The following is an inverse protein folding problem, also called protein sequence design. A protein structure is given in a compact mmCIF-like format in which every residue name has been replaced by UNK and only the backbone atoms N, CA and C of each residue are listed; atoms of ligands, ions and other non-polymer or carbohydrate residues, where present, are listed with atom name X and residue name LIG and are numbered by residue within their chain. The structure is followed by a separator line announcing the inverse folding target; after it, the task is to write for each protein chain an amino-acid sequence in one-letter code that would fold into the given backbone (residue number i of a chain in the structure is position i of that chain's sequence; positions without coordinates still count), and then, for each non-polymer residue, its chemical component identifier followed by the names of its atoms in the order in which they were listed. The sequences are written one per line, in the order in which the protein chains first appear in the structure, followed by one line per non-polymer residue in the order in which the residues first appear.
data_IF_779450514152
#
_entry.id   IF_779450514152
#
_cell.length_a   1.000
_cell.length_b   1.000
_cell.length_c   1.000
_cell.angle_alpha   90.00
_cell.angle_beta   90.00
_cell.angle_gamma   90.00
#
_symmetry.space_group_name_H-M   'P 1'
#
loop_
_entity.id
_entity.type
_entity.pdbx_description
1 polymer ?
#
# COMPACT_ATOMS: atom_id res chain seq x y z
N UNK A 1 -40.71 25.22 45.68
CA UNK A 1 -38.96 25.08 45.89
C UNK A 1 -39.03 24.18 44.32
N UNK A 2 -38.25 24.67 43.03
CA UNK A 2 -38.13 24.43 41.74
C UNK A 2 -36.85 23.41 41.96
N UNK A 3 -37.32 21.60 41.70
CA UNK A 3 -36.86 20.53 41.22
C UNK A 3 -36.11 21.04 39.82
N UNK A 4 -34.34 21.13 40.31
CA UNK A 4 -33.48 21.14 39.20
C UNK A 4 -33.15 19.48 39.10
N UNK A 5 -34.09 19.23 37.95
CA UNK A 5 -33.75 18.37 37.85
C UNK A 5 -32.64 18.20 36.62
N UNK A 6 -31.61 17.30 37.18
CA UNK A 6 -30.15 17.12 36.20
C UNK A 6 -30.63 16.38 35.15
N UNK A 7 -31.27 16.79 33.75
CA UNK A 7 -31.35 16.50 32.72
C UNK A 7 -30.24 16.71 32.02
N UNK A 8 -29.48 17.48 31.99
CA UNK A 8 -28.27 16.78 31.43
C UNK A 8 -26.75 16.08 31.52
N UNK A 9 -27.11 15.62 32.72
CA UNK A 9 -26.54 14.22 33.48
C UNK A 9 -27.16 13.19 32.83
N UNK A 10 -28.18 13.00 32.53
CA UNK A 10 -28.94 11.61 31.75
C UNK A 10 -29.33 11.48 30.27
N UNK A 11 -28.86 12.94 29.73
CA UNK A 11 -29.20 12.44 28.43
C UNK A 11 -27.92 12.33 28.31
N UNK A 12 -27.03 13.36 28.49
CA UNK A 12 -25.09 13.54 27.86
C UNK A 12 -24.50 11.93 28.42
N UNK A 13 -25.39 10.87 29.40
CA UNK A 13 -24.48 9.37 29.59
C UNK A 13 -25.05 8.40 28.52
N UNK A 14 -26.69 8.83 28.21
CA UNK A 14 -27.43 7.97 27.26
C UNK A 14 -26.73 8.05 26.00
N UNK A 15 -26.15 9.66 25.56
CA UNK A 15 -26.00 9.44 24.33
C UNK A 15 -24.42 8.98 24.03
N UNK A 16 -23.77 8.91 24.84
CA UNK A 16 -22.23 8.40 25.39
C UNK A 16 -22.12 7.12 25.51
N UNK A 17 -23.35 6.82 25.83
CA UNK A 17 -23.51 4.76 25.83
C UNK A 17 -23.91 4.48 24.71
N UNK A 18 -25.18 5.23 23.64
CA UNK A 18 -25.35 4.63 22.26
C UNK A 18 -23.88 4.91 21.36
N UNK A 19 -23.49 6.51 21.69
CA UNK A 19 -22.12 6.56 20.74
C UNK A 19 -21.01 5.52 21.48
N UNK A 20 -20.81 4.79 22.16
CA UNK A 20 -20.24 3.67 22.18
C UNK A 20 -20.71 2.29 22.17
N UNK A 21 -21.90 2.08 21.56
CA UNK A 21 -22.90 0.92 21.23
C UNK A 21 -22.42 0.99 19.86
N UNK A 22 -22.43 2.37 18.53
CA UNK A 22 -22.24 2.30 17.51
C UNK A 22 -20.74 2.35 17.41
N UNK A 23 -20.02 2.87 18.21
CA UNK A 23 -18.26 2.62 17.45
C UNK A 23 -18.17 1.07 18.32
N UNK A 24 -18.80 0.56 18.80
CA UNK A 24 -18.85 -1.08 19.17
C UNK A 24 -18.90 -1.85 17.45
N UNK A 25 -19.80 -1.10 16.56
CA UNK A 25 -19.91 -2.13 15.42
C UNK A 25 -18.47 -2.07 14.39
N UNK A 26 -17.86 -3.25 14.01
CA UNK A 26 -17.16 -2.79 12.95
C UNK A 26 -16.78 -2.24 12.37
N UNK A 27 -17.60 -2.32 11.66
CA UNK A 27 -17.82 -0.79 10.27
C UNK A 27 -17.59 0.68 10.63
N UNK A 28 -18.20 0.85 11.65
CA UNK A 28 -18.04 1.97 12.25
C UNK A 28 -16.75 2.38 12.66
N UNK A 29 -15.88 1.83 13.59
CA UNK A 29 -15.00 1.27 13.78
C UNK A 29 -13.70 1.75 12.48
N UNK A 30 -14.04 0.88 11.63
CA UNK A 30 -13.13 0.62 10.22
C UNK A 30 -13.51 2.40 9.40
N UNK A 31 -14.46 2.99 9.58
CA UNK A 31 -14.83 4.27 9.18
C UNK A 31 -14.54 5.43 9.76
N UNK A 32 -14.15 5.15 11.03
CA UNK A 32 -13.64 6.14 11.84
C UNK A 32 -11.94 6.35 11.70
N UNK A 33 -11.42 4.89 11.43
CA UNK A 33 -9.91 4.86 11.64
C UNK A 33 -9.81 5.14 10.18
N UNK A 34 -10.55 4.84 8.96
CA UNK A 34 -10.39 5.51 7.46
C UNK A 34 -10.47 6.54 7.56
N UNK A 35 -11.25 7.48 7.99
CA UNK A 35 -11.60 9.05 8.20
C UNK A 35 -10.01 9.85 8.74
N UNK A 36 -9.81 9.06 9.91
CA UNK A 36 -8.69 9.45 10.91
C UNK A 36 -7.18 9.32 9.60
N UNK A 37 -7.11 8.63 9.03
CA UNK A 37 -6.16 8.40 8.26
C UNK A 37 -6.25 9.37 6.87
N UNK A 38 -7.27 9.44 6.32
CA UNK A 38 -8.09 10.00 5.49
C UNK A 38 -7.61 12.15 5.78
N UNK A 39 -8.01 12.52 7.18
CA UNK A 39 -7.35 13.22 7.60
C UNK A 39 -5.63 13.73 7.72
N UNK A 40 -5.30 12.71 8.34
CA UNK A 40 -3.91 12.54 8.14
C UNK A 40 -2.81 12.97 6.93
N UNK A 41 -3.74 12.13 6.20
CA UNK A 41 -3.20 12.41 4.54
C UNK A 41 -3.32 13.61 4.08
N UNK A 42 -4.77 14.17 3.79
CA UNK A 42 -4.64 15.73 3.46
C UNK A 42 -3.91 16.71 4.23
N UNK A 43 -3.45 16.76 5.28
CA UNK A 43 -2.79 17.32 5.81
C UNK A 43 -1.46 17.17 5.54
N UNK A 44 -1.08 15.63 5.97
CA UNK A 44 0.61 15.44 5.05
C UNK A 44 1.00 16.36 3.86
N UNK A 45 -0.19 16.20 2.59
CA UNK A 45 -0.12 15.91 1.60
C UNK A 45 0.10 17.80 1.74
N UNK A 46 -1.27 18.26 2.03
CA UNK A 46 -1.79 19.91 2.07
C UNK A 46 0.09 20.64 2.72
N UNK A 47 0.45 20.07 3.64
CA UNK A 47 2.15 20.50 4.05
C UNK A 47 2.83 20.40 2.87
N UNK A 48 3.33 19.25 2.34
CA UNK A 48 3.82 19.09 1.17
C UNK A 48 3.65 19.73 0.05
N UNK A 49 2.64 19.85 -0.30
CA UNK A 49 2.40 20.79 -1.29
C UNK A 49 2.83 22.65 -1.09
N UNK A 50 2.42 22.88 0.30
CA UNK A 50 2.77 24.41 0.77
C UNK A 50 3.92 24.80 0.96
N UNK A 51 4.48 23.98 1.89
CA UNK A 51 6.32 24.58 2.30
C UNK A 51 7.24 23.21 2.16
N UNK A 52 6.68 22.19 1.25
CA UNK A 52 8.24 21.88 0.36
C UNK A 52 8.81 22.87 -1.15
N UNK A 53 9.66 22.54 -1.57
CA UNK A 53 10.14 23.30 -2.57
C UNK A 53 10.00 22.18 -3.77
N UNK A 54 9.03 21.30 -3.96
CA UNK A 54 8.25 20.68 -4.69
C UNK A 54 9.42 20.32 -5.78
N UNK A 55 10.83 20.19 -5.42
CA UNK A 55 11.77 20.14 -6.70
C UNK A 55 12.36 18.60 -7.09
N UNK A 56 12.65 18.08 -7.97
CA UNK A 56 13.48 16.77 -8.35
C UNK A 56 14.69 16.53 -7.60
N UNK A 57 14.70 15.03 -6.84
CA UNK A 57 16.24 15.20 -6.00
C UNK A 57 16.91 14.69 -7.13
N UNK A 58 18.41 15.06 -7.02
CA UNK A 58 19.33 15.06 -7.61
C UNK A 58 19.57 13.36 -7.38
N UNK A 59 19.97 12.95 -9.24
CA UNK A 59 20.66 11.73 -9.25
C UNK A 59 22.28 11.56 -8.61
N UNK A 60 22.69 12.58 -7.86
CA UNK A 60 24.18 12.39 -7.62
C UNK A 60 25.07 12.97 -8.53
N UNK A 61 26.52 12.44 -8.23
CA UNK A 61 27.71 12.48 -8.54
C UNK A 61 27.49 11.68 -9.92
N UNK A 62 27.37 10.19 -9.49
CA UNK A 62 27.61 9.23 -10.22
C UNK A 62 26.38 8.97 -11.36
N UNK A 63 27.12 8.40 -12.89
CA UNK A 63 25.82 8.75 -13.55
C UNK A 63 25.29 7.14 -13.41
N UNK A 64 23.60 7.30 -13.37
CA UNK A 64 22.70 5.90 -13.36
C UNK A 64 22.95 5.46 -14.69
N UNK A 65 22.93 4.51 -14.36
CA UNK A 65 23.53 3.38 -15.70
C UNK A 65 22.39 3.29 -16.77
N UNK A 66 22.36 2.34 -17.87
CA UNK A 66 21.45 2.71 -19.07
C UNK A 66 20.59 1.48 -18.86
N UNK A 67 20.72 0.36 -18.31
CA UNK A 67 19.72 -0.67 -17.75
C UNK A 67 18.58 0.04 -16.60
N UNK A 68 19.17 1.02 -15.84
CA UNK A 68 18.61 1.60 -14.76
C UNK A 68 17.04 2.35 -15.46
N UNK A 69 18.41 3.21 -16.11
CA UNK A 69 16.95 4.26 -17.37
C UNK A 69 15.48 3.97 -17.90
N UNK A 70 16.44 2.77 -18.62
CA UNK A 70 15.63 1.86 -19.52
C UNK A 70 14.03 1.38 -18.53
N UNK A 71 14.92 0.67 -17.27
CA UNK A 71 14.30 0.00 -16.37
C UNK A 71 12.75 0.60 -15.66
N UNK A 72 13.65 2.30 -15.71
CA UNK A 72 12.93 3.36 -14.89
C UNK A 72 11.84 3.67 -16.05
N UNK A 73 12.08 3.89 -17.57
CA UNK A 73 11.19 4.52 -18.04
C UNK A 73 9.91 3.42 -18.51
N UNK A 74 10.34 2.06 -18.38
CA UNK A 74 9.41 0.56 -18.89
C UNK A 74 8.15 0.53 -17.85
N UNK A 75 9.05 -0.05 -16.43
CA UNK A 75 8.15 0.32 -15.41
C UNK A 75 7.02 1.43 -15.40
N UNK A 76 7.97 3.18 -15.34
CA UNK A 76 6.52 4.24 -15.21
C UNK A 76 5.78 3.91 -16.22
N UNK A 77 5.76 3.40 -16.81
CA UNK A 77 4.57 3.39 -18.27
C UNK A 77 3.87 2.22 -18.10
N UNK A 78 4.55 1.31 -17.77
CA UNK A 78 3.79 0.40 -17.72
C UNK A 78 2.52 0.09 -16.18
N UNK A 79 3.39 0.96 -14.92
CA UNK A 79 2.55 1.20 -14.01
C UNK A 79 0.74 2.20 -14.49
N UNK A 80 1.57 3.10 -15.00
CA UNK A 80 0.37 4.13 -15.33
C UNK A 80 -0.51 3.19 -16.28
N UNK A 81 -0.14 2.46 -17.50
CA UNK A 81 -0.81 1.84 -18.39
C UNK A 81 -2.06 0.73 -17.84
N UNK A 82 -1.26 0.34 -16.75
CA UNK A 82 -2.03 -1.07 -16.09
C UNK A 82 -3.11 -0.39 -15.36
N UNK A 83 -2.70 0.97 -14.60
CA UNK A 83 -3.64 1.25 -13.27
C UNK A 83 -4.65 1.96 -14.67
N UNK A 84 -4.65 2.53 -15.81
CA UNK A 84 -5.19 2.92 -16.65
C UNK A 84 -6.36 1.91 -17.14
N UNK A 85 -6.09 0.95 -17.44
CA UNK A 85 -6.95 0.07 -17.50
C UNK A 85 -7.68 -1.36 -17.08
N UNK A 86 -7.10 -0.69 -15.55
CA UNK A 86 -8.03 -1.36 -14.51
C UNK A 86 -8.47 -0.58 -14.12
N UNK A 87 -9.17 0.61 -13.96
CA UNK A 87 -9.81 2.05 -13.89
C UNK A 87 -10.91 1.77 -14.76
N UNK A 88 -10.40 1.55 -16.34
CA UNK A 88 -11.34 1.55 -17.21
C UNK A 88 -12.04 0.44 -17.01
N UNK A 89 -11.39 -0.99 -16.82
CA UNK A 89 -12.32 -1.56 -16.89
C UNK A 89 -13.36 -1.99 -16.02
N UNK A 90 -12.84 -1.23 -14.40
CA UNK A 90 -13.26 -1.50 -13.48
C UNK A 90 -14.87 -0.27 -13.50
N UNK A 91 -14.82 0.62 -14.22
CA UNK A 91 -15.87 1.25 -14.75
C UNK A 91 -16.81 1.50 -15.18
N UNK A 92 -16.54 0.70 -16.53
CA UNK A 92 -17.01 0.13 -17.15
C UNK A 92 -18.21 -1.31 -16.76
N UNK A 93 -17.21 -2.00 -15.97
CA UNK A 93 -17.96 -2.88 -15.74
C UNK A 93 -19.19 -2.72 -14.46
N UNK A 94 -18.55 -1.39 -13.81
CA UNK A 94 -19.78 -0.38 -12.66
C UNK A 94 -20.79 -0.02 -13.07
N UNK A 95 -20.76 0.48 -14.18
CA UNK A 95 -21.97 1.02 -15.32
C UNK A 95 -22.65 0.02 -15.85
N UNK A 96 -22.18 -1.43 -16.22
CA UNK A 96 -22.96 -1.82 -16.86
C UNK A 96 -23.75 -3.37 -15.86
N UNK A 97 -23.56 -3.22 -14.13
CA UNK A 97 -23.56 -4.05 -13.43
C UNK A 97 -24.71 -3.11 -12.84
N UNK A 98 -24.91 -1.63 -12.65
CA UNK A 98 -25.62 -0.48 -11.87
C UNK A 98 -24.68 -0.55 -10.55
N UNK A 99 -23.91 -1.32 -10.22
CA UNK A 99 -23.41 -0.74 -8.53
C UNK A 99 -21.83 -1.11 -9.28
N UNK A 100 -20.99 -0.15 -7.95
CA UNK A 100 -19.56 0.00 -7.59
C UNK A 100 -19.11 -1.26 -7.76
N UNK A 101 -18.12 -1.93 -8.63
CA UNK A 101 -16.77 -3.23 -9.17
C UNK A 101 -16.67 -3.16 -7.88
N UNK A 102 -16.34 -4.14 -7.20
CA UNK A 102 -15.36 -4.52 -5.65
C UNK A 102 -13.95 -4.30 -5.93
N UNK A 103 -13.80 -4.50 -7.37
CA UNK A 103 -12.19 -4.41 -7.42
C UNK A 103 -11.68 -2.68 -7.36
N UNK A 104 -13.04 -1.79 -8.12
CA UNK A 104 -12.44 -0.79 -7.91
C UNK A 104 -12.73 0.28 -6.79
N UNK A 105 -13.56 -0.29 -5.71
CA UNK A 105 -12.94 -0.59 -4.52
C UNK A 105 -11.47 -0.38 -4.15
N UNK A 106 -10.73 -1.43 -4.08
CA UNK A 106 -9.36 -1.59 -4.30
C UNK A 106 -8.85 -1.10 -4.61
N UNK A 107 -9.21 -0.63 -5.83
CA UNK A 107 -8.39 0.89 -6.55
C UNK A 107 -8.02 1.70 -5.53
N UNK A 108 -9.13 2.15 -5.48
CA UNK A 108 -9.41 3.72 -4.53
C UNK A 108 -8.87 3.87 -2.98
N UNK A 109 -9.05 1.96 -2.71
CA UNK A 109 -8.30 2.03 -1.06
C UNK A 109 -6.65 1.69 -1.53
N UNK A 110 -6.05 1.28 -2.78
CA UNK A 110 -4.43 1.39 -2.52
C UNK A 110 -3.90 2.53 -3.15
N UNK A 111 -4.58 3.30 -3.90
CA UNK A 111 -4.60 4.94 -4.21
C UNK A 111 -4.33 5.60 -3.11
N UNK A 112 -5.38 5.44 -2.18
CA UNK A 112 -5.60 5.86 -0.66
C UNK A 112 -4.16 5.56 0.17
N UNK A 113 -4.23 4.40 0.01
CA UNK A 113 -2.65 3.98 0.57
C UNK A 113 -1.57 4.28 0.37
N UNK A 114 -1.25 4.44 -0.71
CA UNK A 114 -0.51 4.53 -1.41
C UNK A 114 0.83 5.89 -0.68
N UNK A 115 0.27 6.68 0.26
CA UNK A 115 1.47 7.60 0.88
C UNK A 115 2.00 7.05 2.33
N UNK A 116 1.69 5.82 2.38
CA UNK A 116 1.89 5.10 3.14
C UNK A 116 3.62 4.42 3.34
N UNK A 117 3.53 4.28 1.79
CA UNK A 117 4.64 3.43 0.81
C UNK A 117 5.91 3.60 1.85
N UNK A 118 6.22 5.18 2.13
CA UNK A 118 7.51 5.76 2.54
C UNK A 118 7.49 5.26 4.22
N UNK A 119 6.38 4.82 4.87
CA UNK A 119 6.62 4.58 6.59
C UNK A 119 6.97 3.06 6.64
N UNK A 120 7.76 2.40 5.51
CA UNK A 120 8.67 1.78 6.06
C UNK A 120 10.36 2.16 6.69
N UNK A 121 10.37 3.38 5.92
CA UNK A 121 11.46 3.95 6.60
C UNK A 121 11.14 5.22 7.75
N UNK A 122 9.95 4.69 8.45
CA UNK A 122 9.75 5.82 9.63
C UNK A 122 10.84 6.25 10.67
N UNK A 123 11.54 4.95 11.16
CA UNK A 123 12.92 4.41 11.76
C UNK A 123 14.24 5.02 11.35
N UNK A 124 14.06 4.34 10.57
CA UNK A 124 15.57 4.22 9.47
C UNK A 124 15.28 4.05 8.12
N UNK A 125 16.30 4.72 6.79
CA UNK A 125 16.16 4.52 5.95
C UNK A 125 16.43 3.41 5.49
N UNK A 126 15.22 2.35 5.35
CA UNK A 126 15.44 0.90 4.77
C UNK A 126 15.30 0.69 4.02
N UNK A 127 14.66 1.50 2.78
CA UNK A 127 13.81 1.10 1.58
C UNK A 127 14.95 2.35 0.92
N UNK A 128 15.26 2.36 -0.05
CA UNK A 128 15.37 4.30 -1.00
C UNK A 128 15.51 3.83 -2.56
N UNK A 129 14.52 4.49 -2.83
CA UNK A 129 14.36 4.53 -4.62
C UNK A 129 15.22 5.58 -5.61
N UNK A 130 15.62 4.65 -6.15
CA UNK A 130 16.66 5.77 -7.48
C UNK A 130 15.61 7.27 -7.72
N UNK A 131 16.78 8.15 -7.47
CA UNK A 131 16.07 9.31 -7.70
C UNK A 131 15.72 9.44 -9.30
N UNK A 132 16.55 9.08 -10.49
CA UNK A 132 16.00 8.67 -11.84
C UNK A 132 14.63 9.08 -11.84
N UNK A 133 13.46 7.91 -11.15
CA UNK A 133 12.30 8.07 -11.34
C UNK A 133 11.59 9.41 -10.83
N UNK A 134 10.70 9.55 -11.40
CA UNK A 134 9.93 10.86 -11.71
C UNK A 134 9.42 11.10 -10.34
N UNK A 135 10.12 12.32 -9.33
CA UNK A 135 9.80 12.35 -8.26
C UNK A 135 9.68 13.92 -7.95
N UNK A 136 9.58 14.25 -6.92
CA UNK A 136 9.24 15.49 -6.44
C UNK A 136 9.87 16.22 -5.14
N UNK A 137 10.98 15.29 -4.44
CA UNK A 137 10.93 14.81 -3.12
C UNK A 137 9.92 14.02 -2.63
N UNK A 138 9.85 14.10 -1.15
CA UNK A 138 9.12 13.17 -0.57
C UNK A 138 8.12 13.84 0.53
N UNK A 139 7.44 13.54 1.50
CA UNK A 139 6.31 13.98 1.88
C UNK A 139 6.79 13.35 3.51
N UNK A 140 7.65 12.83 3.86
CA UNK A 140 8.27 12.31 4.91
C UNK A 140 8.15 13.08 6.37
N UNK A 141 9.04 13.79 6.00
CA UNK A 141 9.14 15.06 7.02
C UNK A 141 7.43 16.02 7.28
N UNK A 142 6.68 15.78 6.92
CA UNK A 142 5.50 16.42 7.14
C UNK A 142 4.94 15.01 7.66
N UNK A 143 5.18 14.16 8.15
CA UNK A 143 4.18 12.86 8.97
C UNK A 143 4.72 13.42 10.22
N UNK A 144 3.69 13.27 11.07
CA UNK A 144 4.15 13.68 12.48
C UNK A 144 4.45 12.45 13.44
N UNK A 145 5.57 12.91 13.88
CA UNK A 145 6.58 12.21 14.77
C UNK A 145 7.34 11.21 14.24
N UNK A 146 7.71 11.51 12.55
CA UNK A 146 8.74 11.13 11.61
C UNK A 146 10.05 11.20 12.78
N UNK A 147 11.08 9.90 12.77
CA UNK A 147 12.22 9.87 13.58
C UNK A 147 13.04 9.82 12.34
N UNK A 148 13.41 8.89 10.97
CA UNK A 148 14.53 8.49 10.15
C UNK A 148 15.03 9.99 9.73
N UNK A 149 16.47 10.22 9.97
CA UNK A 149 17.13 11.31 9.73
C UNK A 149 16.48 11.67 8.37
N UNK A 150 16.72 13.10 7.61
CA UNK A 150 16.43 13.70 6.25
C UNK A 150 15.36 12.78 5.88
N UNK A 151 14.24 12.52 6.01
CA UNK A 151 13.33 12.03 5.40
C UNK A 151 12.83 12.94 4.16
N UNK A 152 13.15 14.08 3.94
CA UNK A 152 12.49 15.26 3.04
C UNK A 152 13.35 15.13 1.69
N UNK A 153 14.79 14.00 2.11
CA UNK A 153 15.81 14.00 1.42
C UNK A 153 16.12 12.74 0.29
N UNK A 154 14.27 11.94 0.66
CA UNK A 154 14.50 10.72 -0.55
C UNK A 154 13.96 10.89 -1.44
N UNK A 155 13.97 10.43 -2.71
CA UNK A 155 13.16 10.78 -3.89
C UNK A 155 11.80 9.66 -4.48
N UNK A 156 11.01 10.04 -3.52
CA UNK A 156 9.71 9.24 -4.02
C UNK A 156 9.14 9.45 -4.86
N UNK A 157 9.14 7.95 -5.95
CA UNK A 157 8.74 8.11 -6.88
C UNK A 157 7.02 7.95 -7.05
N UNK A 158 6.23 8.91 -7.56
CA UNK A 158 4.77 9.19 -7.34
C UNK A 158 4.06 8.35 -8.43
N UNK A 159 4.89 8.38 -9.95
CA UNK A 159 4.44 7.73 -10.50
C UNK A 159 4.53 6.26 -10.17
N UNK A 160 5.27 5.97 -9.71
CA UNK A 160 6.08 4.36 -9.81
C UNK A 160 4.80 3.42 -8.85
N UNK A 161 4.78 4.42 -7.32
CA UNK A 161 4.30 4.35 -6.19
C UNK A 161 2.62 4.30 -6.38
N UNK A 162 2.18 5.21 -6.97
CA UNK A 162 0.81 5.90 -7.00
C UNK A 162 0.04 4.36 -8.16
N UNK A 163 1.15 4.39 -9.17
CA UNK A 163 0.76 3.70 -10.39
C UNK A 163 0.38 2.43 -10.12
N UNK A 164 1.96 1.68 -9.40
CA UNK A 164 1.49 0.59 -8.68
C UNK A 164 0.37 0.32 -7.60
N UNK A 165 0.12 0.99 -6.54
CA UNK A 165 -0.77 0.84 -5.66
C UNK A 165 -2.15 0.95 -5.93
N UNK A 166 -2.20 1.36 -6.79
CA UNK A 166 -3.80 1.36 -7.43
C UNK A 166 -4.19 0.52 -8.60
N UNK A 167 -3.35 -0.31 -8.75
CA UNK A 167 -3.54 -1.69 -9.50
C UNK A 167 -2.80 -3.27 -8.99
N UNK A 168 -1.67 -3.15 -8.32
CA UNK A 168 -1.54 -4.43 -7.68
C UNK A 168 -2.37 -5.09 -6.63
N UNK A 169 -3.28 -4.02 -5.84
CA UNK A 169 -4.01 -5.38 -5.01
C UNK A 169 -5.16 -6.40 -5.48
N UNK A 170 -5.29 -5.61 -7.00
CA UNK A 170 -6.47 -5.93 -7.58
C UNK A 170 -5.48 -7.12 -8.31
N UNK A 171 -4.05 -7.15 -8.78
CA UNK A 171 -3.94 -8.16 -9.74
C UNK A 171 -3.38 -9.46 -8.70
N UNK A 172 -3.13 -8.84 -7.15
CA UNK A 172 -2.91 -9.53 -6.04
C UNK A 172 -3.85 -10.61 -5.85
N UNK A 173 -5.04 -9.86 -6.04
CA UNK A 173 -6.56 -10.53 -5.19
C UNK A 173 -7.03 -11.57 -6.40
N UNK A 174 -6.78 -11.17 -7.95
CA UNK A 174 -7.09 -11.72 -8.89
C UNK A 174 -6.56 -13.23 -8.76
N UNK A 175 -5.16 -13.35 -9.06
CA UNK A 175 -4.34 -14.46 -8.95
C UNK A 175 -4.34 -15.55 -8.01
N UNK A 176 -4.87 -14.81 -6.35
CA UNK A 176 -5.31 -15.48 -5.55
C UNK A 176 -6.14 -16.02 -5.61
N UNK A 177 -7.37 -15.57 -6.31
CA UNK A 177 -8.49 -16.19 -7.00
C UNK A 177 -8.50 -17.07 -7.69
N UNK A 178 -7.84 -17.05 -8.91
CA UNK A 178 -7.75 -17.71 -9.66
C UNK A 178 -7.15 -19.27 -8.93
N UNK A 179 -5.89 -19.36 -8.23
CA UNK A 179 -5.57 -20.12 -7.51
C UNK A 179 -6.21 -21.13 -6.77
N UNK A 180 -7.31 -20.42 -5.76
CA UNK A 180 -8.07 -20.50 -4.65
C UNK A 180 -9.16 -21.65 -5.64
N UNK A 181 -9.53 -21.33 -6.95
CA UNK A 181 -10.32 -22.40 -7.60
C UNK A 181 -9.78 -23.11 -7.98
N UNK A 182 -8.69 -23.17 -8.77
CA UNK A 182 -7.93 -24.47 -9.01
C UNK A 182 -7.67 -25.21 -8.07
N UNK A 183 -7.23 -24.80 -6.77
CA UNK A 183 -7.33 -25.52 -5.36
C UNK A 183 -8.17 -26.30 -5.06
N UNK A 184 -9.10 -25.78 -5.19
CA UNK A 184 -10.95 -26.28 -4.61
C UNK A 184 -11.42 -27.06 -5.32
N UNK A 185 -11.05 -27.10 -6.96
CA UNK A 185 -11.34 -28.19 -7.98
C UNK A 185 -10.53 -29.37 -8.07
N UNK A 186 -9.58 -29.44 -6.95
CA UNK A 186 -8.22 -30.25 -7.35
C UNK A 186 -8.62 -31.13 -5.71
N UNK A 187 -8.77 -30.18 -4.78
CA UNK A 187 -8.45 -30.82 -3.27
C UNK A 187 -9.99 -29.91 -2.71
N UNK A 188 -11.31 -30.66 -2.59
CA UNK A 188 -12.84 -29.76 -2.48
C UNK A 188 -12.35 -29.59 -0.88
N UNK A 189 -11.55 -30.63 -0.06
CA UNK A 189 -11.83 -30.68 1.47
C UNK A 189 -10.79 -30.03 1.52
N UNK A 190 -10.32 -28.88 1.26
CA UNK A 190 -9.00 -28.01 1.67
C UNK A 190 -9.62 -27.23 2.77
N UNK A 191 -9.14 -27.07 4.03
CA UNK A 191 -9.57 -26.30 5.24
C UNK A 191 -9.95 -24.81 4.55
N UNK A 192 -10.22 -24.01 5.27
CA UNK A 192 -9.65 -22.54 5.76
C UNK A 192 -8.00 -22.26 5.73
N UNK A 193 -7.39 -23.12 6.52
CA UNK A 193 -5.87 -22.72 6.96
C UNK A 193 -5.22 -23.17 5.57
N UNK A 194 -5.23 -24.23 4.79
CA UNK A 194 -4.93 -24.63 3.58
C UNK A 194 -4.96 -23.43 2.53
N UNK A 195 -5.89 -22.94 2.66
CA UNK A 195 -6.34 -21.75 1.67
C UNK A 195 -5.30 -20.29 2.13
N UNK A 196 -5.38 -20.10 3.40
CA UNK A 196 -4.94 -18.87 3.44
C UNK A 196 -3.20 -19.14 3.62
N UNK A 197 -2.80 -20.04 3.81
CA UNK A 197 -0.86 -20.82 3.41
C UNK A 197 -0.55 -21.14 2.15
N UNK A 198 -1.93 -21.79 1.48
CA UNK A 198 -1.11 -21.68 0.14
C UNK A 198 -0.86 -20.27 -0.65
N UNK A 199 -2.39 -19.48 -0.61
CA UNK A 199 -2.42 -18.08 -0.84
C UNK A 199 -1.30 -17.28 -0.80
N UNK A 200 -0.45 -17.46 0.34
CA UNK A 200 0.15 -16.60 1.05
C UNK A 200 1.73 -16.69 0.69
N UNK A 201 2.02 -18.35 0.31
CA UNK A 201 3.24 -18.64 -0.44
C UNK A 201 3.08 -18.13 -1.76
N UNK A 202 2.31 -18.42 -2.45
CA UNK A 202 2.01 -18.21 -4.07
C UNK A 202 2.13 -16.39 -3.68
N UNK A 203 1.54 -15.65 -3.43
CA UNK A 203 1.57 -14.30 -3.02
C UNK A 203 3.42 -13.83 -2.63
N UNK A 204 3.90 -14.75 -1.91
CA UNK A 204 5.03 -14.49 -1.52
C UNK A 204 6.51 -14.81 -2.39
N UNK A 205 5.70 -15.90 -3.47
CA UNK A 205 6.56 -15.90 -4.95
C UNK A 205 6.41 -14.88 -5.74
N UNK A 206 5.02 -14.48 -6.19
CA UNK A 206 4.65 -13.76 -6.82
C UNK A 206 5.80 -12.56 -6.80
N UNK A 207 5.31 -11.76 -5.48
CA UNK A 207 6.02 -10.80 -4.47
C UNK A 207 7.72 -10.84 -5.01
N UNK A 208 8.36 -11.74 -4.51
CA UNK A 208 10.01 -12.33 -4.96
C UNK A 208 10.22 -12.15 -6.02
N UNK A 209 9.31 -12.18 -7.18
CA UNK A 209 9.82 -12.36 -8.65
C UNK A 209 9.66 -10.54 -8.76
N UNK A 210 8.55 -10.04 -8.58
CA UNK A 210 8.56 -8.70 -8.39
C UNK A 210 9.62 -7.78 -8.21
N UNK A 211 9.87 -7.99 -7.26
CA UNK A 211 11.01 -7.41 -6.05
C UNK A 211 12.40 -7.77 -7.09
N UNK A 212 12.65 -9.07 -7.89
CA UNK A 212 13.76 -9.46 -8.58
C UNK A 212 13.93 -8.00 -9.57
N UNK A 213 12.32 -7.95 -10.01
CA UNK A 213 12.32 -7.48 -11.52
C UNK A 213 12.61 -5.66 -11.23
N UNK A 214 12.25 -5.10 -10.21
CA UNK A 214 12.90 -3.73 -9.33
C UNK A 214 14.28 -3.55 -8.74
N UNK A 215 14.82 -4.36 -8.14
CA UNK A 215 15.88 -4.43 -7.24
C UNK A 215 17.08 -4.25 -8.58
N UNK A 216 17.23 -5.70 -9.37
CA UNK A 216 18.11 -5.83 -10.06
C UNK A 216 18.46 -4.44 -11.23
N UNK A 217 17.65 -3.93 -11.73
CA UNK A 217 18.19 -3.07 -12.99
C UNK A 217 18.81 -1.57 -11.78
N UNK A 218 17.75 -1.29 -10.52
CA UNK A 218 17.92 -0.26 -9.65
C UNK A 218 17.25 0.52 -8.95
N UNK A 219 15.95 0.04 -9.26
CA UNK A 219 14.70 1.32 -9.34
C UNK A 219 14.16 1.27 -8.01
N UNK A 220 15.10 0.48 -6.98
CA UNK A 220 15.03 0.48 -5.35
C UNK A 220 15.98 0.33 -4.98
N UNK A 221 16.70 0.02 -3.67
CA UNK A 221 17.41 -1.02 -2.83
C UNK A 221 17.25 -0.50 -1.20
N UNK A 222 17.42 -1.86 -0.83
CA UNK A 222 17.31 -1.98 0.78
C UNK A 222 18.39 -1.64 1.25
N UNK A 223 18.50 -0.67 1.68
CA UNK A 223 19.69 -0.04 2.58
C UNK A 223 19.94 -0.72 4.12
N UNK A 224 18.97 -1.08 4.82
CA UNK A 224 19.37 -1.62 5.99
C UNK A 224 18.94 -2.77 6.13
N UNK A 225 19.21 -4.43 6.50
CA UNK A 225 18.90 -5.11 6.14
C UNK A 225 19.13 -6.09 7.30
N UNK A 226 19.24 -7.75 7.75
CA UNK A 226 19.34 -8.42 8.48
C UNK A 226 19.87 -9.21 7.67
N UNK A 227 21.56 -9.02 7.22
CA UNK A 227 22.00 -10.06 6.94
C UNK A 227 22.13 -11.37 6.81
N UNK A 228 21.57 -12.45 7.59
CA UNK A 228 21.60 -13.57 7.72
C UNK A 228 20.22 -14.08 7.32
N UNK A 229 19.19 -13.15 7.00
CA UNK A 229 18.20 -13.25 6.06
C UNK A 229 18.23 -12.49 5.07
N UNK A 230 18.70 -12.14 4.40
CA UNK A 230 18.94 -11.52 3.42
C UNK A 230 20.08 -11.67 1.91
N UNK A 231 19.64 -12.05 0.47
CA UNK A 231 20.26 -13.06 -0.24
C UNK A 231 20.71 -11.79 -1.45
N UNK A 232 21.98 -12.13 -1.39
CA UNK A 232 23.19 -11.32 -2.25
C UNK A 232 23.35 -10.09 -0.92
N UNK A 233 23.58 -9.90 0.38
CA UNK A 233 23.31 -9.39 1.28
C UNK A 233 25.07 -9.02 1.03
N UNK A 234 25.34 -7.39 1.48
CA UNK A 234 26.16 -6.27 1.26
C UNK A 234 25.92 -5.86 -0.43
N UNK A 235 25.57 -6.57 -1.20
CA UNK A 235 25.23 -5.86 -2.48
C UNK A 235 24.23 -5.12 -2.94
N UNK A 236 23.92 -3.93 -4.07
CA UNK A 236 23.11 -2.79 -4.04
C UNK A 236 22.25 -3.67 -4.64
N UNK A 237 21.78 -4.48 -5.07
CA UNK A 237 21.24 -5.96 -5.70
C UNK A 237 20.24 -6.54 -4.09
N UNK A 238 20.99 -6.32 -2.84
CA UNK A 238 19.99 -7.49 -1.93
C UNK A 238 18.74 -7.14 -1.73
N UNK A 239 18.71 -8.34 -1.32
CA UNK A 239 16.56 -9.01 -1.40
C UNK A 239 16.79 -9.12 0.43
N UNK A 240 15.78 -9.02 1.21
CA UNK A 240 15.36 -9.23 2.16
C UNK A 240 14.87 -10.37 1.78
N UNK A 241 14.80 -11.77 2.62
CA UNK A 241 13.13 -13.01 2.44
C UNK A 241 12.52 -12.83 2.95
N UNK A 242 12.42 -11.63 3.92
CA UNK A 242 11.11 -11.15 4.86
C UNK A 242 10.55 -10.01 4.11
N UNK A 243 10.97 -9.59 2.97
CA UNK A 243 10.14 -8.31 2.56
C UNK A 243 9.11 -9.17 1.83
N UNK A 244 9.24 -10.29 0.43
CA UNK A 244 8.18 -11.01 0.32
C UNK A 244 7.23 -11.18 1.31
N UNK A 245 7.57 -11.97 2.54
CA UNK A 245 6.56 -12.50 2.93
C UNK A 245 5.64 -11.20 3.82
N UNK A 246 6.16 -10.43 4.06
CA UNK A 246 5.11 -9.27 4.72
C UNK A 246 4.41 -8.80 3.69
N UNK A 247 4.79 -8.87 2.48
CA UNK A 247 3.53 -8.22 1.36
C UNK A 247 2.59 -9.29 1.17
N UNK A 248 3.22 -10.65 0.92
CA UNK A 248 2.09 -11.74 1.11
C UNK A 248 1.24 -12.09 2.49
N UNK A 249 2.01 -11.28 3.44
CA UNK A 249 1.10 -11.52 4.56
C UNK A 249 -0.26 -10.21 4.82
N UNK A 250 0.15 -9.19 4.01
CA UNK A 250 -0.82 -7.96 3.69
C UNK A 250 -1.77 -8.06 3.15
N UNK A 251 -1.26 -9.07 1.44
CA UNK A 251 -2.04 -9.10 0.37
C UNK A 251 -3.07 -10.21 0.50
N UNK A 252 -2.76 -11.69 0.92
CA UNK A 252 -3.57 -12.50 1.59
C UNK A 252 -4.80 -12.31 2.19
N UNK A 253 -4.94 -11.79 3.28
CA UNK A 253 -6.37 -11.27 3.39
C UNK A 253 -7.41 -10.81 2.37
N UNK A 254 -6.64 -9.49 1.66
CA UNK A 254 -6.93 -8.48 0.70
C UNK A 254 -7.48 -9.50 -0.31
N UNK A 255 -6.69 -10.44 -0.84
CA UNK A 255 -7.64 -11.34 -1.77
C UNK A 255 -8.39 -12.94 -0.92
N UNK A 256 -8.42 -12.80 -0.36
CA UNK A 256 -9.37 -13.99 0.73
C UNK A 256 -10.82 -13.33 0.55
N UNK A 257 -10.76 -11.64 0.85
CA UNK A 257 -11.86 -11.26 0.90
C UNK A 257 -12.67 -11.13 -0.45
N UNK A 258 -11.46 -10.66 -1.43
CA UNK A 258 -12.14 -10.69 -2.32
C UNK A 258 -12.69 -11.87 -2.97
N UNK A 259 -12.15 -13.19 -2.94
CA UNK A 259 -12.69 -14.29 -3.12
C UNK A 259 -14.17 -14.54 -2.45
N UNK A 260 -14.41 -14.16 -1.35
CA UNK A 260 -15.37 -14.41 -0.88
C UNK A 260 -16.65 -13.35 -1.08
N UNK A 261 -16.08 -11.81 -1.85
CA UNK A 261 -17.15 -11.26 -2.71
C UNK A 261 -17.35 -11.41 -3.66
N UNK A 262 -17.04 -12.68 -4.18
CA UNK A 262 -17.66 -13.23 -6.08
C UNK A 262 -18.55 -14.25 -5.90
#
# INVERSE_FOLDING_TARGET
MIKHGNIFGVVMWSDIYKVSKVIKQPLVAWAIIGLFFAGLQTYVFTSWLLFSDLMPFSTGADGVPFETKVSAWVTQFNVVFLLVLCVLYNVIKSVREGKVAWDFLLVGGGLSAGWLDTVINFFNPLVIYNAYLINWGSWNSFIPGWFSNGGNLTPEPIVFVLGLYGWWFVLFGMVLCATLRVIKRFWPKCNALGMVFSGFLLLAVLDFVLELFFVFPGLYAFNIVIPNLTLWSGKAYQIPIYAPLIIAAICTPIGLLRFQAQ
#
